data_IF_735978583103
#
_entry.id   IF_735978583103
#
_cell.length_a   1.000
_cell.length_b   1.000
_cell.length_c   1.000
_cell.angle_alpha   90.00
_cell.angle_beta   90.00
_cell.angle_gamma   90.00
#
_symmetry.space_group_name_H-M   'P 1'
#
loop_
_entity.id
_entity.type
_entity.pdbx_description
1 polymer ?
#
# COMPACT_ATOMS: atom_id res chain seq x y z
N UNK A 1 17.08 14.21 10.66
CA UNK A 1 17.24 14.33 8.90
C UNK A 1 17.04 13.41 8.34
N UNK A 2 16.25 13.34 7.04
CA UNK A 2 15.89 12.21 6.41
C UNK A 2 16.98 11.85 5.23
N UNK A 3 17.35 10.62 5.28
CA UNK A 3 18.12 10.01 4.03
C UNK A 3 18.16 10.81 2.94
N UNK A 4 19.40 10.86 2.09
CA UNK A 4 18.84 11.26 0.48
C UNK A 4 18.17 10.56 -0.14
N UNK A 5 17.97 9.34 0.02
CA UNK A 5 17.15 8.38 -0.75
C UNK A 5 16.01 6.89 0.28
N UNK A 6 15.73 8.04 1.31
CA UNK A 6 14.71 7.52 2.36
C UNK A 6 13.85 5.95 1.79
N UNK A 7 13.57 5.32 2.01
CA UNK A 7 12.54 4.25 2.22
C UNK A 7 11.04 5.14 2.43
N UNK A 8 10.06 5.02 1.61
CA UNK A 8 8.83 5.23 1.60
C UNK A 8 7.76 3.95 1.64
N UNK A 9 7.04 3.76 2.83
CA UNK A 9 6.01 2.60 3.13
C UNK A 9 4.61 3.34 2.70
N UNK A 10 4.19 2.10 1.76
CA UNK A 10 2.90 2.26 1.04
C UNK A 10 1.72 1.61 1.45
N UNK A 11 0.93 2.08 2.23
CA UNK A 11 0.21 1.05 2.84
C UNK A 11 -1.38 1.22 2.01
N UNK A 12 -2.16 0.41 1.45
CA UNK A 12 -3.43 -0.04 1.05
C UNK A 12 -4.20 -0.89 2.23
N UNK A 13 -5.04 -0.31 3.09
CA UNK A 13 -6.43 -1.21 3.20
C UNK A 13 -7.27 -1.05 2.42
N UNK A 14 -7.63 -2.47 2.23
CA UNK A 14 -8.55 -3.05 1.83
C UNK A 14 -10.16 -3.93 2.19
N UNK A 15 -11.03 -3.89 1.97
CA UNK A 15 -11.96 -4.33 2.52
C UNK A 15 -13.07 -4.89 1.31
N UNK A 16 -13.32 -5.88 0.75
CA UNK A 16 -14.13 -6.31 -0.56
C UNK A 16 -14.27 -4.76 -1.33
N UNK A 17 -12.69 -4.45 -2.36
CA UNK A 17 -12.54 -3.75 -2.38
C UNK A 17 -12.25 -4.13 -4.26
N UNK A 18 -12.18 -5.33 -5.05
CA UNK A 18 -11.91 -5.98 -5.83
C UNK A 18 -12.10 -5.06 -7.33
N UNK A 19 -13.39 -4.47 -7.24
CA UNK A 19 -13.34 -3.55 -8.62
C UNK A 19 -12.46 -2.81 -8.67
N UNK A 20 -11.74 -2.45 -7.87
CA UNK A 20 -10.71 -0.88 -7.98
C UNK A 20 -9.04 -1.29 -7.62
N UNK A 21 -9.69 -2.72 -6.59
CA UNK A 21 -7.95 -3.24 -6.28
C UNK A 21 -6.90 -3.07 -7.13
N UNK A 22 -7.01 -4.24 -8.12
CA UNK A 22 -5.61 -4.69 -9.31
C UNK A 22 -5.06 -3.07 -9.47
N UNK A 23 -6.02 -1.69 -10.10
CA UNK A 23 -5.23 -0.55 -10.38
C UNK A 23 -4.47 0.19 -9.51
N UNK A 24 -5.38 -0.19 -8.58
CA UNK A 24 -4.50 0.95 -7.12
C UNK A 24 -3.28 0.25 -6.97
N UNK A 25 -2.80 -1.37 -6.79
CA UNK A 25 -1.70 -1.78 -6.65
C UNK A 25 -1.02 -1.99 -7.74
N UNK A 26 -1.26 -1.72 -8.83
CA UNK A 26 -0.70 -1.68 -9.97
C UNK A 26 0.13 0.08 -10.17
N UNK A 27 -0.81 0.89 -9.81
CA UNK A 27 -0.29 2.27 -9.08
C UNK A 27 1.21 2.45 -8.55
N UNK A 28 0.65 1.38 -7.69
CA UNK A 28 2.29 1.38 -6.65
C UNK A 28 3.23 0.69 -7.07
N UNK A 29 3.14 -0.49 -7.18
CA UNK A 29 3.78 -0.95 -7.84
C UNK A 29 4.96 -0.19 -8.91
N UNK A 30 3.99 0.41 -9.95
CA UNK A 30 4.71 1.31 -10.91
C UNK A 30 5.17 2.29 -10.62
N UNK A 31 5.46 2.71 -9.80
CA UNK A 31 5.90 4.06 -8.89
C UNK A 31 7.42 4.47 -9.38
N UNK A 32 7.76 5.33 -10.08
CA UNK A 32 9.18 5.70 -10.79
C UNK A 32 9.95 5.68 -9.15
N UNK A 33 9.99 5.88 -8.13
CA UNK A 33 11.28 6.30 -6.97
C UNK A 33 11.08 4.55 -6.48
N UNK A 34 12.10 3.96 -6.50
CA UNK A 34 12.12 2.75 -6.42
C UNK A 34 12.37 2.10 -5.43
N UNK A 35 13.00 2.81 -4.14
CA UNK A 35 13.40 2.43 -2.77
C UNK A 35 11.87 2.61 -1.81
N UNK A 36 10.76 1.59 -2.45
CA UNK A 36 9.34 1.56 -1.64
C UNK A 36 9.20 0.29 -1.19
N UNK A 37 8.36 0.54 -0.02
CA UNK A 37 7.87 -1.14 0.15
C UNK A 37 6.56 -0.80 0.42
N UNK A 38 5.74 -1.99 0.32
CA UNK A 38 4.20 -2.17 0.15
C UNK A 38 3.96 -2.67 1.15
N UNK A 39 2.65 -1.92 1.75
CA UNK A 39 2.39 -2.73 3.08
C UNK A 39 0.77 -2.68 2.73
N UNK A 40 0.04 -4.06 2.88
CA UNK A 40 -1.77 -4.23 2.04
C UNK A 40 -1.74 -5.20 3.31
N UNK A 41 -2.69 -4.42 3.84
CA UNK A 41 -3.98 -4.94 5.04
C UNK A 41 -5.31 -4.91 4.50
N UNK A 42 -5.73 -6.50 4.24
CA UNK A 42 -7.18 -6.75 4.18
C UNK A 42 -8.06 -7.27 5.07
N UNK A 43 -9.22 -6.75 5.29
CA UNK A 43 -9.90 -7.03 6.09
C UNK A 43 -10.96 -8.29 6.11
N UNK A 44 -10.14 -8.98 5.38
CA UNK A 44 -10.71 -10.61 5.32
C UNK A 44 -11.96 -10.46 4.16
N UNK A 45 -11.89 -9.86 3.60
CA UNK A 45 -12.38 -9.53 2.55
C UNK A 45 -12.97 -11.18 1.80
N UNK A 46 -14.15 -10.84 0.92
CA UNK A 46 -15.09 -12.24 0.69
C UNK A 46 -15.27 -12.12 -0.86
N UNK A 47 -15.17 -11.18 -1.40
CA UNK A 47 -15.05 -11.07 -2.96
C UNK A 47 -13.75 -11.63 -3.50
N UNK A 48 -13.50 -11.15 -4.69
CA UNK A 48 -11.84 -11.67 -5.40
C UNK A 48 -11.11 -10.88 -5.29
N UNK A 49 -10.94 -10.20 -3.90
CA UNK A 49 -9.30 -9.04 -3.51
C UNK A 49 -8.42 -10.44 -3.42
N UNK A 50 -8.49 -11.09 -2.44
CA UNK A 50 -7.40 -11.90 -2.13
C UNK A 50 -6.84 -12.89 -3.15
N UNK A 51 -7.56 -13.04 -4.57
CA UNK A 51 -7.27 -13.47 -5.35
C UNK A 51 -6.28 -12.39 -6.53
N UNK A 52 -6.84 -11.24 -6.21
CA UNK A 52 -5.78 -10.34 -7.05
C UNK A 52 -4.58 -10.02 -6.32
N UNK A 53 -4.96 -10.06 -4.80
CA UNK A 53 -3.33 -9.73 -4.01
C UNK A 53 -2.83 -11.09 -4.73
N UNK A 54 -2.97 -12.14 -4.40
CA UNK A 54 -2.07 -13.01 -4.47
C UNK A 54 -1.23 -12.82 -5.89
N UNK A 55 -1.89 -12.83 -7.21
CA UNK A 55 -1.33 -12.44 -8.31
C UNK A 55 0.05 -11.57 -8.28
N UNK A 56 -0.36 -10.65 -7.24
CA UNK A 56 1.24 -9.96 -7.26
C UNK A 56 1.65 -10.00 -5.84
N UNK A 57 1.38 -10.83 -5.30
CA UNK A 57 2.11 -11.27 -3.86
C UNK A 57 3.49 -10.77 -3.52
N UNK A 58 4.32 -11.06 -4.71
CA UNK A 58 5.51 -10.87 -4.89
C UNK A 58 6.01 -9.57 -4.97
N UNK A 59 4.94 -9.04 -5.22
CA UNK A 59 5.49 -7.35 -5.30
C UNK A 59 5.01 -6.72 -4.19
N UNK A 60 4.30 -7.33 -3.17
CA UNK A 60 4.24 -6.62 -1.95
C UNK A 60 5.42 -7.19 -0.40
N UNK A 61 5.47 -6.40 0.07
CA UNK A 61 6.10 -6.17 1.04
C UNK A 61 6.03 -7.15 2.57
N UNK A 62 4.92 -6.83 2.81
CA UNK A 62 3.84 -7.24 3.70
C UNK A 62 2.28 -7.27 3.35
N UNK A 63 1.51 -8.30 3.51
CA UNK A 63 0.11 -8.85 3.80
C UNK A 63 -0.32 -9.39 4.58
N UNK A 64 -1.08 -8.90 5.03
CA UNK A 64 -2.47 -9.32 6.22
C UNK A 64 -3.98 -9.51 5.99
N UNK A 65 -4.48 -10.27 5.66
CA UNK A 65 -5.90 -10.55 6.04
C UNK A 65 -6.67 -11.01 7.01
N UNK A 66 -7.12 -10.29 8.20
CA UNK A 66 -7.63 -10.32 8.90
C UNK A 66 -9.15 -9.28 9.22
N UNK A 67 -9.82 -10.03 9.73
CA UNK A 67 -11.16 -9.01 10.48
C UNK A 67 -10.91 -7.61 10.83
N UNK A 68 -10.68 -6.48 9.89
CA UNK A 68 -10.67 -5.24 10.65
C UNK A 68 -12.18 -4.57 11.52
N UNK A 69 -11.85 -3.29 12.61
CA UNK A 69 -13.11 -3.14 12.97
C UNK A 69 -13.43 -1.88 12.00
N UNK A 70 -12.60 -1.38 11.64
CA UNK A 70 -12.89 -0.23 9.94
C UNK A 70 -11.56 0.19 9.51
N UNK A 71 -11.36 1.17 8.61
CA UNK A 71 -10.62 1.16 7.89
C UNK A 71 -8.94 2.26 8.85
N UNK A 72 -9.52 2.98 9.71
CA UNK A 72 -8.44 3.25 10.36
C UNK A 72 -7.87 2.07 11.59
N UNK A 73 -8.72 1.27 11.73
CA UNK A 73 -7.83 0.16 12.57
C UNK A 73 -7.06 -0.70 11.74
N UNK A 74 -7.30 -0.92 10.00
CA UNK A 74 -6.58 -1.39 8.68
C UNK A 74 -5.10 -0.23 8.63
N UNK A 75 -4.93 0.60 8.65
CA UNK A 75 -3.86 1.71 8.31
C UNK A 75 -3.21 1.46 9.68
N UNK A 76 -3.85 1.76 10.98
CA UNK A 76 -3.02 1.12 12.42
C UNK A 76 -1.92 0.30 11.73
N UNK A 77 -2.53 -0.49 11.50
CA UNK A 77 -1.84 -2.35 11.45
C UNK A 77 -1.07 -2.06 10.61
N UNK A 78 -0.97 -1.35 9.19
CA UNK A 78 -0.13 -0.99 8.40
C UNK A 78 1.02 -0.07 8.61
N UNK A 79 0.83 0.59 9.72
CA UNK A 79 1.48 1.27 10.02
C UNK A 79 2.64 1.05 10.90
N UNK A 80 2.02 -0.14 11.94
CA UNK A 80 3.18 -0.73 12.76
C UNK A 80 4.10 -1.73 11.80
N UNK A 81 3.71 -1.68 10.57
CA UNK A 81 4.20 -3.18 9.82
C UNK A 81 5.08 -2.30 9.06
N UNK A 82 5.23 -0.92 9.00
CA UNK A 82 5.94 -0.22 7.58
C UNK A 82 7.40 -0.01 8.53
N UNK A 83 8.32 0.03 7.72
CA UNK A 83 9.93 0.22 8.02
C UNK A 83 10.27 1.60 7.66
N UNK A 84 9.61 2.37 6.61
CA UNK A 84 10.43 3.61 5.95
C UNK A 84 10.08 4.93 6.82
N UNK A 85 10.99 5.65 6.22
CA UNK A 85 11.19 6.91 6.94
C UNK A 85 9.76 8.26 6.52
N UNK A 86 8.97 7.58 5.51
CA UNK A 86 8.00 8.54 5.08
C UNK A 86 6.72 7.33 4.52
N UNK A 87 5.67 7.04 5.26
CA UNK A 87 4.50 6.57 4.88
C UNK A 87 3.75 7.34 4.00
N UNK A 88 2.93 6.70 2.94
CA UNK A 88 1.88 7.15 1.80
C UNK A 88 0.78 6.36 2.81
N UNK A 89 -0.74 6.62 2.54
CA UNK A 89 -1.50 6.16 2.40
C UNK A 89 -2.58 5.90 1.31
N UNK A 90 -2.76 4.93 0.44
CA UNK A 90 -3.75 4.82 -0.23
C UNK A 90 -4.58 4.05 -0.70
N UNK A 91 -5.91 4.16 -0.67
CA UNK A 91 -7.08 3.59 -0.48
C UNK A 91 -7.71 2.50 -1.86
N UNK A 92 -8.07 1.62 -1.62
CA UNK A 92 -7.94 0.42 -2.62
C UNK A 92 -8.86 0.61 -3.87
N UNK A 93 -9.62 1.82 -3.65
CA UNK A 93 -10.53 2.19 -4.96
C UNK A 93 -9.64 3.80 -5.62
N UNK A 94 -7.99 3.97 -5.41
CA UNK A 94 -7.62 5.02 -5.06
C UNK A 94 -6.54 4.44 -6.28
N UNK A 95 -5.52 5.37 -7.39
CA UNK A 95 -4.53 5.67 -8.14
C UNK A 95 -3.46 6.40 -7.77
N UNK A 96 -2.47 5.68 -7.64
CA UNK A 96 -1.25 6.93 -6.98
C UNK A 96 -0.43 7.18 -8.44
N UNK A 97 -0.85 8.44 -8.24
CA UNK A 97 0.02 9.50 -9.31
C UNK A 97 1.31 8.35 -9.27
N UNK A 98 2.23 7.95 -11.05
CA UNK A 98 3.46 7.60 -10.82
C UNK A 98 4.82 8.20 -10.26
N UNK A 99 4.35 9.78 -10.24
CA UNK A 99 5.59 9.87 -9.37
C UNK A 99 5.07 10.58 -8.11
N UNK A 100 4.41 9.85 -7.80
CA UNK A 100 3.56 10.41 -6.01
C UNK A 100 4.98 10.27 -4.97
N UNK A 101 5.70 9.36 -4.89
CA UNK A 101 6.62 8.53 -4.04
C UNK A 101 7.84 9.62 -4.61
N UNK A 102 8.31 10.04 -5.58
CA UNK A 102 9.43 10.79 -6.11
C UNK A 102 9.00 12.14 -5.42
N UNK A 103 7.61 12.62 -5.95
CA UNK A 103 7.49 13.82 -5.57
C UNK A 103 7.54 14.62 -3.96
N UNK A 104 7.14 13.38 -3.06
CA UNK A 104 6.88 13.57 -1.52
C UNK A 104 8.54 13.34 -1.13
N UNK A 105 8.73 12.76 -1.61
CA UNK A 105 10.37 12.62 -1.19
C UNK A 105 11.28 14.06 -1.41
N UNK A 106 11.15 14.68 -2.39
CA UNK A 106 11.59 15.99 -3.00
C UNK A 106 11.30 16.92 -1.96
N UNK A 107 9.98 17.11 -0.86
CA UNK A 107 9.52 17.91 -0.36
C UNK A 107 10.62 17.58 0.87
N UNK A 108 10.89 16.29 1.36
CA UNK A 108 11.74 16.43 2.61
C UNK A 108 13.00 16.30 2.52
#
# INVERSE_FOLDING_TARGET
MIKKNPLVSIITPNFNGDKYLEETIRSVINQTYKNVEYVLIDGKSTDRSLKIIKKYRNKINYFESKKDNNIFHAVDKGIRKCKGEIILWINSDDILHPKAAENVVKVF
#
